data_IF_375179199139
#
_entry.id   IF_375179199139
#
_cell.length_a   1.000
_cell.length_b   1.000
_cell.length_c   1.000
_cell.angle_alpha   90.00
_cell.angle_beta   90.00
_cell.angle_gamma   90.00
#
_symmetry.space_group_name_H-M   'P 1'
#
loop_
_entity.id
_entity.type
_entity.pdbx_description
1 polymer ?
#
# COMPACT_ATOMS: atom_id res chain seq x y z
N UNK A 1 -1.77 -15.07 -24.56
CA UNK A 1 -1.15 -13.84 -24.77
C UNK A 1 -2.20 -12.72 -24.54
N UNK A 2 -1.72 -11.47 -23.96
CA UNK A 2 -2.53 -10.30 -24.33
C UNK A 2 -1.85 -9.06 -24.18
N UNK A 3 -2.02 -8.13 -24.69
CA UNK A 3 -1.22 -6.60 -25.08
C UNK A 3 -1.24 -5.92 -24.34
N UNK A 4 -0.97 -4.75 -23.69
CA UNK A 4 -1.07 -3.87 -22.86
C UNK A 4 -0.57 -2.70 -23.06
N UNK A 5 -0.82 -1.59 -23.60
CA UNK A 5 -0.05 -0.46 -24.58
C UNK A 5 0.02 0.44 -23.55
N UNK A 6 0.74 1.22 -23.00
CA UNK A 6 0.99 2.10 -21.44
C UNK A 6 1.68 3.61 -22.10
N UNK A 7 1.02 4.74 -21.53
CA UNK A 7 1.22 6.01 -22.55
C UNK A 7 0.41 6.36 -24.02
N UNK A 8 1.49 7.81 -24.07
CA UNK A 8 0.65 7.97 -25.26
C UNK A 8 1.50 8.47 -26.22
N UNK A 9 1.09 8.15 -27.40
CA UNK A 9 2.59 8.29 -28.84
C UNK A 9 2.48 9.78 -29.08
N UNK A 10 1.45 10.39 -28.59
CA UNK A 10 1.91 12.54 -28.33
C UNK A 10 2.63 12.93 -27.53
N UNK A 11 2.58 12.37 -26.28
CA UNK A 11 3.26 12.54 -25.41
C UNK A 11 4.70 12.48 -24.90
N UNK A 12 5.79 13.33 -24.97
CA UNK A 12 7.22 13.12 -24.78
C UNK A 12 7.47 12.72 -23.48
N UNK A 13 6.76 12.58 -22.18
CA UNK A 13 6.83 12.68 -20.99
C UNK A 13 6.56 10.85 -20.49
N UNK A 14 5.30 10.31 -21.13
CA UNK A 14 4.97 9.31 -21.51
C UNK A 14 4.79 8.16 -22.26
N UNK A 15 5.72 7.86 -23.35
CA UNK A 15 5.83 7.23 -24.49
C UNK A 15 5.41 6.08 -24.77
N UNK A 16 4.18 6.26 -25.73
CA UNK A 16 3.44 4.95 -25.54
C UNK A 16 4.21 3.63 -26.21
N UNK A 17 4.81 2.69 -25.05
CA UNK A 17 5.01 1.53 -24.90
C UNK A 17 4.24 0.13 -24.52
N UNK A 18 4.63 -0.70 -25.52
CA UNK A 18 3.35 -2.39 -25.98
C UNK A 18 4.41 -3.09 -25.04
N UNK A 19 3.59 -3.73 -23.71
CA UNK A 19 3.86 -5.16 -23.36
C UNK A 19 3.24 -6.13 -23.78
N UNK A 20 3.25 -7.25 -24.15
CA UNK A 20 2.85 -8.89 -24.40
C UNK A 20 3.21 -9.62 -22.99
N UNK A 21 2.04 -9.61 -22.04
CA UNK A 21 2.15 -10.37 -21.24
C UNK A 21 1.00 -11.74 -21.00
N UNK A 22 1.31 -12.80 -20.06
CA UNK A 22 0.26 -13.87 -19.96
C UNK A 22 -0.91 -13.50 -19.57
N UNK A 23 -1.70 -13.80 -20.58
CA UNK A 23 -3.70 -13.81 -19.70
C UNK A 23 -3.84 -13.70 -18.52
N UNK A 24 -3.62 -15.40 -18.38
CA UNK A 24 -3.99 -15.63 -17.20
C UNK A 24 -3.05 -14.97 -16.09
N UNK A 25 -1.99 -14.32 -16.07
CA UNK A 25 -1.12 -13.84 -15.34
C UNK A 25 -1.86 -12.21 -14.72
N UNK A 26 -2.47 -11.67 -15.90
CA UNK A 26 -2.52 -10.52 -15.61
C UNK A 26 -4.15 -10.50 -15.13
N UNK A 27 -5.24 -11.56 -15.86
CA UNK A 27 -6.75 -12.11 -14.93
C UNK A 27 -6.52 -12.37 -13.40
N UNK A 28 -5.97 -13.12 -13.07
CA UNK A 28 -5.54 -14.02 -11.74
C UNK A 28 -5.23 -12.71 -10.88
N UNK A 29 -4.65 -11.83 -11.20
CA UNK A 29 -3.89 -10.48 -10.44
C UNK A 29 -4.68 -9.37 -10.25
N UNK A 30 -5.14 -9.22 -11.47
CA UNK A 30 -6.22 -8.07 -11.17
C UNK A 30 -8.00 -8.23 -11.97
N UNK A 31 -9.11 -8.00 -11.37
CA UNK A 31 -10.06 -7.45 -11.51
C UNK A 31 -10.32 -7.07 -12.37
N UNK A 32 -9.90 -6.07 -12.81
CA UNK A 32 -9.72 -4.80 -13.45
C UNK A 32 -9.31 -6.14 -15.23
N UNK A 33 -7.90 -6.23 -15.34
CA UNK A 33 -8.08 -6.94 -16.40
C UNK A 33 -8.84 -8.06 -16.67
N UNK A 34 -9.19 -8.63 -15.72
CA UNK A 34 -10.05 -10.03 -16.25
C UNK A 34 -11.57 -9.73 -16.82
N UNK A 35 -12.15 -8.63 -15.89
CA UNK A 35 -13.23 -8.01 -16.87
C UNK A 35 -12.96 -7.54 -17.91
N UNK A 36 -11.56 -7.03 -18.52
CA UNK A 36 -11.16 -6.41 -19.72
C UNK A 36 -11.32 -7.53 -21.14
N UNK A 37 -10.65 -8.49 -20.51
CA UNK A 37 -9.86 -9.29 -21.59
C UNK A 37 -10.42 -10.64 -21.07
N UNK A 38 -11.51 -10.49 -20.52
CA UNK A 38 -12.47 -12.28 -20.53
C UNK A 38 -14.35 -11.18 -20.99
N UNK A 39 -14.48 -10.63 -21.00
CA UNK A 39 -16.01 -9.26 -21.10
C UNK A 39 -16.25 -9.80 -22.50
N UNK A 40 -17.25 -9.13 -22.98
CA UNK A 40 -18.00 -9.22 -24.03
C UNK A 40 -17.66 -7.75 -25.05
N UNK A 41 -16.26 -7.01 -24.75
CA UNK A 41 -15.85 -5.60 -25.13
C UNK A 41 -14.98 -5.68 -26.51
N UNK A 42 -14.85 -4.70 -26.95
CA UNK A 42 -13.39 -4.90 -28.06
C UNK A 42 -12.64 -5.46 -27.51
N UNK A 43 -12.00 -4.85 -26.25
CA UNK A 43 -10.93 -5.47 -25.48
C UNK A 43 -10.14 -6.66 -25.51
N UNK A 44 -11.77 -7.44 -25.13
CA UNK A 44 -11.79 -8.99 -25.02
C UNK A 44 -11.47 -9.83 -26.17
N UNK A 45 -11.85 -9.13 -27.60
CA UNK A 45 -11.94 -9.59 -29.12
C UNK A 45 -10.40 -9.26 -28.93
N UNK A 46 -9.79 -8.13 -29.10
CA UNK A 46 -8.43 -7.70 -29.54
C UNK A 46 -7.13 -7.90 -28.29
N UNK A 47 -7.83 -8.67 -27.52
CA UNK A 47 -6.89 -9.17 -26.29
C UNK A 47 -6.10 -7.53 -26.01
N UNK A 48 -6.26 -6.68 -26.46
CA UNK A 48 -5.71 -5.41 -26.03
C UNK A 48 -6.43 -4.30 -24.99
N UNK A 49 -5.24 -3.88 -23.95
CA UNK A 49 -5.63 -2.69 -22.84
C UNK A 49 -5.29 -1.95 -23.44
N UNK A 50 -5.66 -0.44 -23.33
CA UNK A 50 -4.80 0.55 -23.66
C UNK A 50 -4.91 1.79 -21.94
N UNK A 51 -3.98 2.32 -21.43
CA UNK A 51 -3.17 2.54 -20.46
C UNK A 51 -3.30 4.21 -20.74
N UNK A 52 -3.31 4.86 -21.50
CA UNK A 52 -2.79 6.38 -21.97
C UNK A 52 -2.26 6.99 -21.18
N UNK A 53 -3.00 7.14 -19.47
CA UNK A 53 -2.19 8.41 -18.15
C UNK A 53 -1.32 7.53 -17.81
N UNK A 54 -0.78 6.13 -17.99
CA UNK A 54 -0.07 5.65 -17.34
C UNK A 54 1.35 5.93 -18.02
N UNK A 55 2.66 5.76 -17.03
CA UNK A 55 4.25 5.98 -17.20
C UNK A 55 4.15 4.51 -17.73
N UNK A 56 5.24 4.27 -18.84
CA UNK A 56 6.01 3.14 -19.50
C UNK A 56 6.71 2.33 -17.80
N UNK A 57 7.17 3.55 -17.09
CA UNK A 57 8.19 3.31 -15.88
C UNK A 57 7.51 2.68 -14.82
N UNK A 58 6.41 3.19 -14.39
CA UNK A 58 5.60 2.40 -13.36
C UNK A 58 4.58 1.62 -13.70
N UNK A 59 4.45 1.39 -15.08
CA UNK A 59 4.22 0.18 -15.57
C UNK A 59 5.28 -0.72 -15.53
N UNK A 60 6.40 -0.99 -15.64
CA UNK A 60 7.33 -1.79 -15.48
C UNK A 60 7.58 -2.54 -14.42
N UNK A 61 7.29 -1.57 -13.50
CA UNK A 61 7.29 -1.63 -11.93
C UNK A 61 6.41 -2.71 -11.18
N UNK A 62 5.24 -2.74 -11.84
CA UNK A 62 3.65 -3.33 -11.77
C UNK A 62 4.11 -4.91 -12.57
N UNK A 63 4.72 -5.40 -13.60
CA UNK A 63 4.62 -6.08 -14.26
C UNK A 63 6.17 -7.54 -13.04
N UNK A 64 7.13 -6.37 -12.85
CA UNK A 64 8.39 -6.89 -12.23
C UNK A 64 7.47 -7.56 -10.99
N UNK A 65 6.36 -6.98 -10.10
CA UNK A 65 5.80 -7.56 -9.36
C UNK A 65 4.67 -8.77 -9.51
N UNK A 66 4.38 -8.56 -10.98
CA UNK A 66 2.95 -9.31 -11.14
C UNK A 66 3.97 -10.48 -11.59
N UNK A 67 4.66 -10.62 -12.08
CA UNK A 67 6.01 -11.96 -12.36
C UNK A 67 6.72 -12.81 -11.73
N UNK A 68 7.19 -11.73 -10.31
CA UNK A 68 8.23 -12.42 -9.22
C UNK A 68 7.91 -12.28 -7.78
N UNK A 69 6.93 -11.21 -7.65
CA UNK A 69 6.15 -10.83 -6.35
C UNK A 69 6.97 -9.94 -5.61
N UNK A 70 8.20 -9.31 -6.18
CA UNK A 70 8.91 -8.52 -5.51
C UNK A 70 8.70 -7.18 -6.28
N UNK A 71 9.42 -6.06 -5.89
CA UNK A 71 9.44 -4.66 -5.99
C UNK A 71 10.79 -4.77 -6.44
N UNK A 72 11.74 -4.74 -7.21
CA UNK A 72 13.10 -4.92 -7.77
C UNK A 72 13.30 -3.82 -9.15
N UNK A 73 14.59 -3.58 -9.15
CA UNK A 73 14.13 -3.28 -10.96
C UNK A 73 14.21 -4.37 -11.58
N UNK A 74 13.18 -4.46 -12.64
CA UNK A 74 13.65 -5.46 -13.89
C UNK A 74 14.70 -5.23 -14.44
N UNK A 75 15.80 -6.06 -14.35
CA UNK A 75 17.02 -6.39 -15.56
C UNK A 75 16.68 -5.61 -16.65
N UNK A 76 17.47 -4.93 -16.97
CA UNK A 76 17.27 -3.71 -18.49
C UNK A 76 16.98 -5.68 -19.03
N UNK A 77 15.69 -4.93 -19.78
CA UNK A 77 15.13 -6.30 -20.81
C UNK A 77 16.44 -6.24 -22.11
N UNK A 78 17.10 -6.59 -22.46
CA UNK A 78 17.85 -7.18 -23.56
C UNK A 78 17.23 -8.59 -23.77
N UNK A 79 16.42 -8.54 -24.51
CA UNK A 79 15.84 -9.46 -25.84
C UNK A 79 16.42 -11.28 -25.10
N UNK A 80 15.98 -11.32 -23.45
CA UNK A 80 16.36 -12.92 -23.11
C UNK A 80 14.92 -13.45 -23.31
N UNK A 81 14.82 -13.85 -23.83
CA UNK A 81 13.94 -15.21 -24.23
C UNK A 81 13.45 -15.84 -22.83
N UNK A 82 11.97 -16.41 -22.74
CA UNK A 82 11.46 -16.78 -20.96
C UNK A 82 12.31 -17.46 -20.89
N UNK A 83 12.32 -18.06 -19.75
CA UNK A 83 13.05 -18.88 -18.91
C UNK A 83 12.19 -20.24 -19.35
N UNK A 84 12.91 -21.14 -20.23
CA UNK A 84 12.31 -22.85 -20.94
C UNK A 84 12.19 -23.22 -19.43
N UNK A 85 11.06 -23.97 -19.23
CA UNK A 85 10.72 -24.55 -18.09
C UNK A 85 11.85 -26.12 -18.13
N UNK A 86 12.82 -26.24 -17.36
CA UNK A 86 13.24 -27.04 -17.03
C UNK A 86 12.35 -28.36 -16.82
N UNK A 87 11.86 -29.25 -17.30
CA UNK A 87 11.15 -30.61 -16.55
C UNK A 87 12.08 -31.35 -16.13
N UNK A 88 12.30 -31.80 -14.84
CA UNK A 88 13.55 -32.83 -14.73
C UNK A 88 12.30 -34.07 -15.18
N UNK A 89 12.86 -34.99 -15.87
CA UNK A 89 12.92 -36.45 -16.19
C UNK A 89 14.24 -36.95 -16.08
N UNK A 90 14.49 -37.90 -15.77
CA UNK A 90 15.13 -39.31 -15.12
C UNK A 90 15.88 -39.06 -14.63
N UNK A 91 16.19 -39.69 -12.91
CA UNK A 91 16.40 -40.90 -12.66
C UNK A 91 15.43 -42.17 -12.12
N UNK A 92 15.48 -43.54 -12.45
CA UNK A 92 14.91 -44.57 -11.82
C UNK A 92 15.15 -45.18 -10.52
N UNK A 93 14.10 -45.95 -10.06
CA UNK A 93 14.61 -46.81 -9.38
C UNK A 93 14.12 -46.57 -7.37
N UNK A 94 13.99 -47.11 -6.66
CA UNK A 94 12.99 -48.58 -6.11
C UNK A 94 12.48 -47.59 -5.00
N UNK A 95 11.36 -48.69 -4.23
CA UNK A 95 10.57 -49.30 -3.09
C UNK A 95 9.45 -48.34 -2.86
N UNK A 96 8.37 -48.97 -2.36
CA UNK A 96 7.14 -48.70 -2.02
C UNK A 96 6.56 -48.64 -0.78
N UNK A 97 5.43 -49.27 0.25
CA UNK A 97 4.48 -48.70 0.09
C UNK A 97 3.59 -48.46 1.26
N UNK A 98 2.08 -47.82 0.85
CA UNK A 98 1.18 -47.42 1.96
C UNK A 98 0.93 -45.68 2.05
N UNK A 99 0.17 -44.68 2.60
CA UNK A 99 -1.01 -45.32 2.31
C UNK A 99 -1.95 -43.82 2.49
N UNK A 100 -2.83 -43.57 1.86
CA UNK A 100 -3.85 -43.08 1.61
C UNK A 100 -4.40 -41.49 2.43
N UNK A 101 -4.95 -40.40 1.79
CA UNK A 101 -5.55 -39.20 2.52
C UNK A 101 -5.22 -38.43 3.15
N UNK A 102 -5.40 -36.87 2.39
CA UNK A 102 -5.92 -35.64 3.25
C UNK A 102 -6.00 -34.75 2.48
N UNK A 103 -7.73 -33.76 2.49
CA UNK A 103 -7.65 -33.13 1.81
C UNK A 103 -7.07 -31.58 2.16
N UNK A 104 -6.81 -30.69 1.33
CA UNK A 104 -7.20 -29.01 1.62
C UNK A 104 -6.26 -28.38 2.24
N UNK A 105 -5.96 -27.27 2.29
CA UNK A 105 -5.79 -26.03 2.97
C UNK A 105 -4.25 -25.85 3.25
N UNK A 106 -3.13 -25.38 1.84
CA UNK A 106 -2.50 -24.42 2.33
C UNK A 106 -2.26 -23.63 1.15
N UNK A 107 -3.22 -22.05 1.87
CA UNK A 107 -3.08 -21.20 0.85
C UNK A 107 -2.97 -19.71 1.92
N UNK A 108 -2.29 -19.79 3.15
CA UNK A 108 -2.50 -18.73 4.30
C UNK A 108 -1.03 -18.63 4.60
N UNK A 109 -0.05 -19.10 4.42
CA UNK A 109 1.32 -18.62 4.96
C UNK A 109 2.24 -17.88 4.72
N UNK A 110 2.20 -17.18 3.16
CA UNK A 110 3.12 -16.63 2.08
C UNK A 110 3.20 -15.09 3.11
N UNK A 111 1.90 -14.50 3.34
CA UNK A 111 2.44 -12.96 3.51
C UNK A 111 3.11 -12.97 5.29
N UNK A 112 2.97 -13.93 6.03
CA UNK A 112 3.15 -13.65 7.66
C UNK A 112 5.42 -13.13 7.56
N UNK A 113 5.70 -13.18 6.66
CA UNK A 113 7.20 -13.41 6.94
C UNK A 113 8.10 -12.63 5.46
N UNK A 114 8.12 -11.62 5.33
CA UNK A 114 9.16 -10.69 4.81
C UNK A 114 10.03 -11.08 5.45
N UNK A 115 11.01 -12.11 4.99
CA UNK A 115 12.68 -12.93 5.13
C UNK A 115 13.43 -12.11 4.73
N UNK A 116 14.60 -11.99 5.78
CA UNK A 116 15.61 -10.60 5.53
C UNK A 116 16.09 -11.31 4.07
N UNK A 117 16.00 -11.96 2.77
CA UNK A 117 16.22 -11.62 1.28
C UNK A 117 15.66 -10.13 1.31
N UNK A 118 14.77 -9.54 1.68
CA UNK A 118 13.77 -8.31 1.19
C UNK A 118 14.80 -7.19 1.68
N UNK A 119 15.43 -7.46 2.96
CA UNK A 119 16.19 -6.09 3.46
C UNK A 119 17.59 -5.81 2.12
N UNK A 120 17.99 -6.83 1.33
CA UNK A 120 19.08 -6.36 0.23
C UNK A 120 18.46 -5.85 -0.74
N UNK A 121 17.51 -6.01 -1.12
CA UNK A 121 16.54 -5.94 -2.29
C UNK A 121 16.54 -4.42 -2.74
N UNK A 122 16.45 -3.58 -2.17
CA UNK A 122 15.41 -2.12 -1.73
C UNK A 122 16.71 -1.01 -2.31
N UNK A 123 17.57 -1.61 -3.25
CA UNK A 123 18.77 -0.66 -3.99
C UNK A 123 18.23 -0.02 -5.02
N UNK A 124 17.45 -0.22 -5.60
CA UNK A 124 16.61 0.19 -6.73
C UNK A 124 15.42 1.29 -6.11
N UNK A 125 14.72 0.65 -5.03
CA UNK A 125 13.29 1.93 -4.61
C UNK A 125 14.16 3.01 -3.81
N UNK A 126 15.53 2.85 -3.58
CA UNK A 126 16.57 4.15 -2.62
C UNK A 126 16.99 5.21 -4.05
N UNK A 127 17.27 6.65 -3.50
CA UNK A 127 18.24 6.66 -4.38
C UNK A 127 19.63 6.96 -4.26
N UNK A 128 20.41 7.62 -4.71
CA UNK A 128 22.02 7.64 -4.61
C UNK A 128 22.30 8.36 -2.94
N UNK A 129 21.47 8.71 -2.33
CA UNK A 129 21.98 9.21 -1.07
C UNK A 129 21.12 8.43 0.26
N UNK A 130 20.14 6.70 -0.56
CA UNK A 130 20.20 6.15 0.36
C UNK A 130 18.44 6.35 0.55
N UNK A 131 18.31 7.25 0.41
CA UNK A 131 16.66 7.72 0.96
C UNK A 131 15.51 7.44 -0.39
N UNK A 132 14.40 6.52 0.64
CA UNK A 132 13.43 6.12 -0.57
C UNK A 132 13.21 7.10 -1.88
N UNK A 133 12.52 6.51 -2.55
CA UNK A 133 11.97 7.06 -3.98
C UNK A 133 10.16 6.96 -4.02
N UNK A 134 10.29 7.85 -2.89
CA UNK A 134 8.24 7.83 -1.76
C UNK A 134 6.93 8.21 -3.71
N UNK A 135 7.97 9.36 -4.43
CA UNK A 135 6.85 9.69 -5.58
C UNK A 135 6.84 8.45 -6.29
N UNK A 136 7.65 7.77 -6.50
CA UNK A 136 8.16 5.72 -7.23
C UNK A 136 6.47 5.15 -6.67
N UNK A 137 6.91 5.01 -5.10
CA UNK A 137 5.86 4.06 -4.84
C UNK A 137 4.09 4.73 -4.49
N UNK A 138 4.33 6.17 -4.91
CA UNK A 138 3.07 6.35 -4.96
C UNK A 138 2.33 6.59 -6.35
N UNK A 139 2.93 7.26 -6.89
CA UNK A 139 2.32 6.91 -8.56
C UNK A 139 2.09 4.87 -8.25
N UNK A 140 2.99 4.38 -8.28
CA UNK A 140 2.73 2.67 -8.42
C UNK A 140 1.47 2.18 -7.39
N UNK A 141 1.60 3.03 -6.41
CA UNK A 141 0.12 2.63 -5.30
C UNK A 141 -1.07 3.09 -6.20
N UNK A 142 -0.94 4.23 -6.93
CA UNK A 142 -2.09 5.08 -7.59
C UNK A 142 -2.30 3.89 -8.84
N UNK A 143 -1.47 3.57 -9.47
CA UNK A 143 -1.66 2.31 -10.56
C UNK A 143 -2.21 0.86 -9.95
N UNK A 144 -1.79 1.05 -8.72
CA UNK A 144 -1.97 -1.24 -8.23
C UNK A 144 -3.75 -0.90 -7.81
N UNK A 145 -3.64 0.49 -7.32
CA UNK A 145 -5.40 0.82 -6.72
C UNK A 145 -6.29 0.88 -8.13
N UNK A 146 -6.00 1.26 -9.08
CA UNK A 146 -6.53 1.64 -10.64
C UNK A 146 -6.81 0.53 -11.33
N UNK A 147 -6.06 -0.31 -11.09
CA UNK A 147 -5.59 -2.05 -11.91
C UNK A 147 -6.66 -2.73 -10.49
N UNK A 148 -6.79 -2.45 -9.76
CA UNK A 148 -7.89 -3.11 -8.59
C UNK A 148 -6.69 -4.55 -8.29
N UNK A 149 -5.58 -4.22 -7.47
CA UNK A 149 -4.63 -5.36 -7.54
C UNK A 149 -3.93 -5.28 -5.94
N UNK A 150 -5.43 -5.36 -5.51
CA UNK A 150 -5.16 -5.22 -3.47
C UNK A 150 -3.90 -5.37 -2.94
N UNK A 151 -3.42 -6.31 -3.56
CA UNK A 151 -1.88 -7.45 -3.01
C UNK A 151 -1.21 -6.69 -3.11
N UNK A 152 -0.89 -6.13 -4.84
CA UNK A 152 0.50 -5.18 -4.79
C UNK A 152 0.01 -3.77 -3.71
N UNK A 153 -1.16 -3.48 -3.65
CA UNK A 153 -1.27 -2.52 -2.51
C UNK A 153 -0.64 -2.22 -1.23
N UNK A 154 -1.15 -3.39 -0.82
CA UNK A 154 -1.02 -3.87 0.63
C UNK A 154 0.97 -4.14 0.73
N UNK A 155 1.68 -4.65 -0.39
CA UNK A 155 3.06 -4.87 -0.74
C UNK A 155 3.82 -3.47 -0.53
N UNK A 156 3.24 -2.50 -1.30
CA UNK A 156 3.79 -0.89 -1.36
C UNK A 156 3.62 -0.32 0.30
N UNK A 157 2.60 -0.38 0.74
CA UNK A 157 2.16 0.38 1.88
C UNK A 157 3.04 -0.41 3.17
N UNK A 158 3.39 -1.66 2.95
CA UNK A 158 4.19 -2.49 3.89
C UNK A 158 5.92 -2.11 3.37
N UNK A 159 6.12 -2.13 2.40
CA UNK A 159 7.08 -1.32 1.69
C UNK A 159 7.64 0.02 2.03
N UNK A 160 6.67 0.85 2.08
CA UNK A 160 6.62 2.16 2.33
C UNK A 160 7.01 2.72 3.79
N UNK A 161 6.24 1.99 4.75
CA UNK A 161 6.57 1.70 6.51
C UNK A 161 7.99 1.25 6.56
N UNK A 162 8.49 -0.23 5.88
CA UNK A 162 9.60 -0.31 6.22
C UNK A 162 10.81 0.31 5.21
N UNK A 163 10.67 0.93 4.48
CA UNK A 163 11.65 1.73 4.22
C UNK A 163 12.07 3.34 5.19
N UNK A 164 10.48 4.12 4.91
CA UNK A 164 10.41 5.14 6.58
C UNK A 164 11.30 4.77 7.45
N UNK A 165 11.28 3.37 8.42
CA UNK A 165 12.10 2.94 9.33
C UNK A 165 12.98 2.84 9.36
N UNK A 166 13.73 1.96 8.28
CA UNK A 166 15.43 1.86 8.12
C UNK A 166 16.13 2.95 7.89
N UNK A 167 15.67 3.85 6.61
CA UNK A 167 16.00 4.79 6.64
C UNK A 167 15.77 6.31 7.40
N UNK A 168 15.28 6.23 8.37
CA UNK A 168 14.90 7.14 9.31
C UNK A 168 14.44 8.38 8.37
N UNK A 169 13.51 8.04 7.35
CA UNK A 169 12.91 9.36 6.41
C UNK A 169 11.35 9.20 6.45
N UNK A 170 10.79 10.27 6.21
CA UNK A 170 9.82 10.36 5.26
C UNK A 170 8.82 11.23 4.04
N UNK A 171 8.26 11.29 3.73
CA UNK A 171 7.68 11.86 1.90
C UNK A 171 8.38 13.20 2.26
N UNK A 172 8.97 13.89 1.20
CA UNK A 172 9.30 15.48 1.35
C UNK A 172 7.87 16.59 0.53
N UNK A 173 8.38 17.40 0.71
CA UNK A 173 7.19 18.48 0.65
C UNK A 173 6.18 18.12 -0.82
N UNK A 174 7.53 18.12 -1.80
CA UNK A 174 7.05 17.45 -3.14
C UNK A 174 6.24 15.98 -3.37
N UNK A 175 6.70 15.07 -2.61
CA UNK A 175 5.60 13.77 -2.64
C UNK A 175 4.78 14.09 -2.21
N UNK A 176 4.05 15.18 -1.18
CA UNK A 176 2.85 15.27 -0.62
C UNK A 176 2.26 16.40 -2.03
N UNK A 177 2.80 17.07 -1.96
CA UNK A 177 1.88 17.58 -3.77
C UNK A 177 1.03 16.20 -4.60
N UNK A 178 2.35 15.19 -4.83
CA UNK A 178 1.86 14.13 -5.22
C UNK A 178 1.02 13.60 -5.14
N UNK A 179 1.27 12.86 -3.52
CA UNK A 179 -0.17 12.45 -2.77
C UNK A 179 -1.61 12.63 -2.98
N UNK A 180 -1.72 14.13 -2.93
CA UNK A 180 -2.82 15.07 -2.78
C UNK A 180 -3.69 15.27 -4.12
N UNK A 181 -2.84 15.45 -5.14
CA UNK A 181 -3.06 15.27 -6.75
C UNK A 181 -4.21 14.59 -6.74
N UNK A 182 -5.30 15.32 -7.37
CA UNK A 182 -6.87 14.88 -7.52
C UNK A 182 -6.57 13.22 -8.61
N UNK A 183 -5.74 13.21 -9.14
CA UNK A 183 -5.80 12.14 -9.81
C UNK A 183 -4.45 10.69 -9.19
N UNK A 184 -4.33 11.08 -7.96
CA UNK A 184 -3.12 9.95 -7.31
C UNK A 184 -4.14 8.95 -6.46
N UNK A 185 -4.92 9.37 -5.32
CA UNK A 185 -5.59 8.30 -4.46
C UNK A 185 -6.91 8.77 -4.08
N UNK A 186 -7.53 8.30 -3.86
CA UNK A 186 -9.10 8.59 -2.77
C UNK A 186 -8.54 9.37 -1.60
N UNK A 187 -9.52 10.10 -1.27
CA UNK A 187 -9.18 10.92 0.13
C UNK A 187 -9.20 9.73 1.40
N UNK A 188 -9.94 8.35 1.50
CA UNK A 188 -9.96 7.53 2.66
C UNK A 188 -9.41 6.34 2.06
N UNK A 189 -7.70 6.62 1.04
CA UNK A 189 -7.08 5.92 0.76
C UNK A 189 -5.67 5.47 2.25
N UNK A 190 -6.03 3.95 2.70
CA UNK A 190 -4.41 3.47 3.24
C UNK A 190 -3.54 4.46 3.39
N UNK A 191 -3.03 4.76 1.85
CA UNK A 191 -1.53 5.48 2.03
C UNK A 191 -1.36 6.86 2.39
N UNK A 192 -2.62 7.55 2.45
CA UNK A 192 -2.66 8.45 2.85
C UNK A 192 -2.42 8.54 4.86
N UNK A 193 -3.31 7.66 5.04
CA UNK A 193 -3.08 7.09 6.42
C UNK A 193 -2.20 7.00 6.93
N UNK A 194 -1.00 6.44 6.21
CA UNK A 194 0.13 5.44 6.34
C UNK A 194 0.86 6.70 6.63
N UNK A 195 1.12 7.88 5.46
CA UNK A 195 1.72 9.08 5.14
C UNK A 195 1.48 9.66 6.40
N UNK A 196 0.23 10.28 6.85
CA UNK A 196 0.01 11.07 8.41
C UNK A 196 0.16 10.20 9.31
N UNK A 197 0.76 8.63 9.26
CA UNK A 197 1.46 7.80 10.74
C UNK A 197 2.75 7.97 11.07
N UNK A 198 3.65 8.17 9.94
CA UNK A 198 5.08 8.47 9.33
C UNK A 198 5.16 9.93 10.44
N UNK A 199 4.29 10.70 9.81
CA UNK A 199 4.73 12.40 10.37
C UNK A 199 4.47 11.95 11.87
N UNK A 200 3.03 11.86 12.13
CA UNK A 200 2.76 11.48 13.72
C UNK A 200 3.43 11.41 14.35
N UNK A 201 4.29 10.27 14.12
CA UNK A 201 4.96 9.18 15.11
C UNK A 201 6.45 9.49 14.90
N UNK A 202 6.49 9.94 13.93
CA UNK A 202 8.19 9.89 13.53
C UNK A 202 8.44 11.73 14.11
N UNK A 203 9.87 11.92 14.59
CA UNK A 203 10.34 13.49 15.13
C UNK A 203 10.33 14.55 13.49
N UNK A 204 9.05 14.56 13.44
CA UNK A 204 9.10 15.88 12.31
C UNK A 204 8.73 17.23 12.04
N UNK A 205 9.11 17.38 13.79
CA UNK A 205 8.63 19.13 14.11
C UNK A 205 9.41 20.19 13.59
N UNK A 206 10.84 19.56 13.57
CA UNK A 206 12.02 20.70 12.90
C UNK A 206 11.57 20.68 11.25
N UNK A 207 11.65 19.33 10.66
CA UNK A 207 11.25 19.22 9.42
C UNK A 207 10.42 20.06 8.88
N UNK A 208 8.89 20.15 9.83
CA UNK A 208 7.89 20.68 9.22
C UNK A 208 8.34 21.93 9.53
N UNK A 209 8.74 22.52 10.32
CA UNK A 209 8.70 23.83 10.75
C UNK A 209 10.24 24.62 9.71
N UNK A 210 11.32 24.30 9.22
CA UNK A 210 12.03 24.77 8.70
C UNK A 210 12.52 24.02 7.47
N UNK A 211 11.67 23.61 6.42
CA UNK A 211 11.73 22.97 5.26
C UNK A 211 12.00 24.14 4.08
N UNK A 212 12.37 24.23 3.21
CA UNK A 212 12.38 25.83 2.29
C UNK A 212 11.69 25.63 1.48
N UNK A 213 10.78 24.20 0.85
CA UNK A 213 9.66 24.42 -0.15
C UNK A 213 8.57 23.78 1.10
N UNK A 214 7.05 24.54 -0.08
CA UNK A 214 5.97 24.07 1.29
C UNK A 214 5.09 22.62 1.50
N UNK A 215 5.14 22.44 2.12
CA UNK A 215 3.97 21.38 2.14
C UNK A 215 2.76 21.60 1.72
N UNK A 216 1.57 20.53 1.26
CA UNK A 216 0.73 20.23 0.45
C UNK A 216 -0.50 21.12 1.66
N UNK A 217 -1.18 21.82 1.81
CA UNK A 217 -2.01 22.37 2.44
C UNK A 217 -3.59 21.36 3.01
N UNK A 218 -3.75 21.03 2.07
CA UNK A 218 -4.06 20.00 2.83
C UNK A 218 -4.03 18.73 3.66
N UNK A 219 -2.25 18.51 3.20
CA UNK A 219 -1.90 17.70 3.93
C UNK A 219 -1.72 17.92 5.39
N UNK A 220 -1.24 19.65 5.48
CA UNK A 220 -0.58 19.53 6.88
C UNK A 220 -2.13 19.78 7.47
N UNK A 221 -3.17 20.14 6.88
CA UNK A 221 -4.42 20.19 7.51
C UNK A 221 -5.03 18.68 8.33
N UNK A 222 -5.13 17.91 7.42
CA UNK A 222 -4.90 16.94 7.75
C UNK A 222 -4.41 15.92 8.46
N UNK A 223 -2.79 16.30 9.13
CA UNK A 223 -2.03 15.92 9.95
C UNK A 223 -2.43 16.91 11.02
N UNK A 224 -2.84 18.53 10.89
CA UNK A 224 -3.56 18.92 12.31
C UNK A 224 -4.39 18.15 13.03
N UNK A 225 -5.27 17.61 12.18
CA UNK A 225 -6.80 16.96 12.57
C UNK A 225 -6.48 15.76 13.44
N UNK A 226 -5.22 14.81 12.62
CA UNK A 226 -4.66 13.81 13.46
C UNK A 226 -4.18 13.67 14.74
N UNK A 227 -3.52 14.55 14.82
CA UNK A 227 -2.67 15.09 15.67
C UNK A 227 -3.40 15.81 16.84
N UNK A 228 -4.72 16.43 17.18
CA UNK A 228 -5.81 16.35 17.85
C UNK A 228 -6.49 15.88 17.97
N UNK A 229 -7.09 14.94 17.10
CA UNK A 229 -7.96 13.83 17.56
C UNK A 229 -7.32 12.90 18.78
N UNK A 230 -7.90 12.54 20.16
CA UNK A 230 -7.69 11.54 20.87
C UNK A 230 -7.09 10.10 20.20
N UNK A 231 -5.76 9.76 20.06
CA UNK A 231 -5.85 8.62 19.73
C UNK A 231 -5.61 7.57 20.88
N UNK A 232 -5.96 6.05 20.36
CA UNK A 232 -6.26 4.72 21.22
C UNK A 232 -4.98 5.27 22.57
N UNK A 233 -3.68 5.69 22.10
CA UNK A 233 -2.71 6.24 22.76
C UNK A 233 -2.84 7.09 23.93
N UNK A 234 -2.66 8.36 23.50
CA UNK A 234 -3.32 9.55 24.30
C UNK A 234 -4.30 9.16 25.33
N UNK A 235 -5.19 8.17 25.12
CA UNK A 235 -6.96 7.96 26.06
C UNK A 235 -5.81 7.15 26.91
N UNK A 236 -5.01 6.17 26.93
CA UNK A 236 -4.27 5.35 27.12
C UNK A 236 -3.29 6.14 28.15
N UNK A 237 -2.34 7.64 28.33
CA UNK A 237 -1.41 7.60 28.36
C UNK A 237 -2.13 8.70 29.87
N UNK A 238 -3.71 8.81 29.54
CA UNK A 238 -4.51 9.97 30.66
C UNK A 238 -5.51 8.58 31.22
N UNK A 239 -4.94 8.50 32.40
CA UNK A 239 -6.00 8.02 33.45
C UNK A 239 -7.35 9.00 33.43
N UNK A 240 -7.98 9.28 32.76
CA UNK A 240 -9.09 9.74 32.53
C UNK A 240 -10.02 9.83 34.13
N UNK A 241 -8.87 10.59 35.21
CA UNK A 241 -9.76 10.94 36.50
C UNK A 241 -10.91 12.03 36.16
N UNK A 242 -12.71 11.74 36.26
CA UNK A 242 -13.48 12.51 36.05
C UNK A 242 -12.68 13.73 36.69
N UNK A 243 -13.39 14.74 36.12
CA UNK A 243 -12.89 16.06 36.83
C UNK A 243 -13.90 16.56 37.89
N UNK A 244 -13.73 16.95 39.20
CA UNK A 244 -13.79 17.02 40.19
C UNK A 244 -13.50 18.40 40.54
N UNK A 245 -14.51 19.71 40.84
CA UNK A 245 -14.40 20.48 40.88
C UNK A 245 -13.69 20.43 43.08
N UNK A 246 -12.87 21.12 43.23
CA UNK A 246 -12.00 21.83 44.87
C UNK A 246 -13.63 21.52 45.30
N UNK A 247 -14.72 22.00 45.19
CA UNK A 247 -15.26 22.93 45.79
C UNK A 247 -16.56 21.90 46.23
N UNK A 248 -16.46 20.63 46.06
CA UNK A 248 -17.99 19.61 45.79
C UNK A 248 -17.58 18.74 47.46
N UNK A 249 -16.74 19.16 48.41
CA UNK A 249 -17.46 18.66 49.59
C UNK A 249 -17.08 19.60 50.53
N UNK A 250 -18.27 20.23 50.90
CA UNK A 250 -19.17 19.91 51.76
C UNK A 250 -20.44 20.45 51.95
N UNK A 251 -21.25 18.99 52.24
CA UNK A 251 -22.49 18.84 52.14
C UNK A 251 -22.78 17.33 53.04
N UNK A 252 -22.32 17.19 54.50
CA UNK A 252 -22.56 15.97 55.28
C UNK A 252 -24.00 16.11 54.78
N UNK A 253 -24.70 15.73 54.93
CA UNK A 253 -26.19 14.71 55.07
C UNK A 253 -26.73 13.99 54.70
N UNK A 254 -26.25 12.78 54.48
CA UNK A 254 -27.34 11.48 54.08
C UNK A 254 -26.87 10.57 54.84
N UNK A 255 -27.46 10.56 56.00
CA UNK A 255 -27.59 9.80 57.45
C UNK A 255 -29.26 9.04 56.91
N UNK A 256 -29.29 7.77 56.75
CA UNK A 256 -30.86 7.18 56.55
C UNK A 256 -32.03 7.81 57.31
N UNK A 257 -33.41 7.81 56.08
CA UNK A 257 -34.30 7.80 57.29
C UNK A 257 -35.74 7.57 56.46
N UNK A 258 -36.37 6.16 56.72
CA UNK A 258 -37.59 5.89 55.68
C UNK A 258 -38.87 6.97 56.06
N UNK A 259 -39.56 6.34 55.30
CA UNK A 259 -41.13 6.74 55.54
C UNK A 259 -41.32 7.60 54.08
N UNK A 260 -42.53 6.98 53.23
CA UNK A 260 -44.04 7.62 52.14
C UNK A 260 -44.05 9.48 52.14
N UNK A 261 -43.98 9.43 50.82
CA UNK A 261 -45.70 9.34 50.05
C UNK A 261 -46.16 9.36 49.02
N UNK A 262 -46.69 8.83 47.85
CA UNK A 262 -46.80 9.79 46.67
C UNK A 262 -47.72 10.70 47.15
N UNK A 263 -47.82 11.69 46.27
CA UNK A 263 -48.78 12.72 45.28
C UNK A 263 -47.89 13.34 44.35
N UNK A 264 -48.18 13.65 43.26
CA UNK A 264 -49.28 13.73 42.90
C UNK A 264 -49.70 14.79 42.30
N UNK A 265 -49.88 15.20 40.83
CA UNK A 265 -50.31 15.96 39.22
C UNK A 265 -48.53 16.36 38.71
#
# INVERSE_FOLDING_TARGET
MATVIVGDATDKTRPETRYTIHKDLLTSASPFFAAALNGKFTESLDQTVRLPEEKPEIFEWFLQWLYTGTLKTPAPHCDALPPTLVHPSNMHHAGGPHALTSHAHHTHHHLAALTHHDIRTDGDLRNTHGSPKYFLLFDLYALSDRLLTTPLSNHILTTIARLSESTNSVPTPSDTWILYAPTTVSDSSPLRTLVLDLFAYKKTDKLLETHKDDWHPRFLRDLCVKLKRPGPEALSRHELVAFRSRDWAVGSGAAGGDGAKMRGL
#
